data_IF_440009104066
#
_entry.id   IF_440009104066
#
_cell.length_a   1.000
_cell.length_b   1.000
_cell.length_c   1.000
_cell.angle_alpha   90.00
_cell.angle_beta   90.00
_cell.angle_gamma   90.00
#
_symmetry.space_group_name_H-M   'P 1'
#
loop_
_entity.id
_entity.type
_entity.pdbx_description
1 polymer ?
#
# COMPACT_ATOMS: atom_id res chain seq x y z
N UNK A 1 9.11 0.85 -7.05
CA UNK A 1 8.94 -0.11 -5.97
C UNK A 1 8.79 -1.56 -6.52
N UNK A 2 7.22 -1.50 -6.69
CA UNK A 2 6.96 -2.73 -6.96
C UNK A 2 7.35 -3.58 -8.30
N UNK A 3 7.49 -2.64 -9.12
CA UNK A 3 8.50 -2.61 -10.50
C UNK A 3 9.59 -3.23 -10.46
N UNK A 4 10.19 -2.54 -9.34
CA UNK A 4 11.80 -2.48 -9.14
C UNK A 4 12.05 -4.12 -8.25
N UNK A 5 10.96 -4.61 -7.50
CA UNK A 5 11.21 -6.10 -6.93
C UNK A 5 10.97 -6.88 -7.94
N UNK A 6 9.85 -6.72 -9.27
CA UNK A 6 9.53 -7.74 -10.06
C UNK A 6 10.90 -8.45 -11.15
N UNK A 7 11.65 -7.72 -11.23
CA UNK A 7 12.68 -8.63 -11.72
C UNK A 7 13.66 -10.45 -10.68
N UNK A 8 13.06 -10.50 -9.51
CA UNK A 8 13.76 -10.86 -8.61
C UNK A 8 12.64 -11.94 -8.41
N UNK A 9 11.41 -11.75 -8.61
CA UNK A 9 10.27 -12.35 -8.71
C UNK A 9 10.12 -13.41 -9.91
N UNK A 10 9.84 -14.35 -9.74
CA UNK A 10 9.58 -15.43 -10.85
C UNK A 10 8.13 -15.72 -11.29
N UNK A 11 7.03 -15.71 -10.31
CA UNK A 11 5.44 -15.47 -10.53
C UNK A 11 5.15 -14.34 -10.18
N UNK A 12 4.11 -13.56 -9.67
CA UNK A 12 3.71 -12.49 -9.68
C UNK A 12 3.36 -12.05 -7.81
N UNK A 13 3.10 -10.66 -8.01
CA UNK A 13 3.50 -9.98 -6.96
C UNK A 13 1.74 -9.78 -6.91
N UNK A 14 0.67 -9.24 -5.20
CA UNK A 14 -0.15 -8.85 -5.63
C UNK A 14 -0.51 -7.44 -5.12
N UNK A 15 -0.07 -6.23 -6.17
CA UNK A 15 -0.04 -4.97 -6.12
C UNK A 15 -1.55 -4.62 -6.40
N UNK A 16 -1.98 -3.89 -5.12
CA UNK A 16 -3.13 -2.97 -5.03
C UNK A 16 -2.56 -2.04 -5.48
N UNK A 17 -4.00 -1.11 -5.83
CA UNK A 17 -4.12 0.55 -6.31
C UNK A 17 -4.95 0.92 -5.51
N UNK A 18 -4.75 2.45 -4.87
CA UNK A 18 -5.89 3.36 -4.01
C UNK A 18 -5.74 4.44 -4.68
N UNK A 19 -6.78 4.24 -5.43
CA UNK A 19 -7.60 5.97 -5.75
C UNK A 19 -8.45 7.02 -5.19
N UNK A 20 -8.33 7.82 -5.02
CA UNK A 20 -9.29 9.16 -4.33
C UNK A 20 -10.72 8.90 -5.15
N UNK A 21 -11.80 8.82 -4.19
CA UNK A 21 -13.19 8.91 -4.29
C UNK A 21 -13.31 10.20 -5.71
N UNK A 22 -14.09 9.49 -6.97
CA UNK A 22 -14.23 10.22 -8.02
C UNK A 22 -12.67 10.90 -8.52
N UNK A 23 -12.05 9.70 -8.77
CA UNK A 23 -10.37 10.09 -9.56
C UNK A 23 -11.16 9.93 -10.89
N UNK A 24 -10.60 10.50 -11.79
CA UNK A 24 -10.50 10.63 -13.13
C UNK A 24 -9.88 8.91 -14.01
N UNK A 25 -10.94 9.11 -14.51
CA UNK A 25 -11.15 7.58 -15.66
C UNK A 25 -9.84 7.60 -16.75
N UNK A 26 -9.44 8.42 -17.05
CA UNK A 26 -8.52 8.24 -17.55
C UNK A 26 -6.99 8.17 -16.98
N UNK A 27 -6.88 8.71 -15.48
CA UNK A 27 -5.84 9.04 -14.80
C UNK A 27 -5.41 7.25 -13.91
N UNK A 28 -6.78 6.53 -13.96
CA UNK A 28 -6.78 5.31 -13.48
C UNK A 28 -6.28 4.24 -14.40
N UNK A 29 -6.92 4.56 -15.92
CA UNK A 29 -6.45 3.66 -17.45
C UNK A 29 -4.80 4.04 -17.47
N UNK A 30 -4.18 5.40 -17.34
CA UNK A 30 -3.28 5.81 -17.30
C UNK A 30 -2.02 5.36 -15.90
N UNK A 31 -2.45 4.98 -15.53
CA UNK A 31 -1.75 3.87 -14.21
C UNK A 31 -1.35 2.32 -14.64
N UNK A 32 -2.80 2.35 -15.21
CA UNK A 32 -2.76 0.18 -16.19
C UNK A 32 -1.95 0.46 -16.71
N UNK A 33 -1.94 1.19 -17.72
CA UNK A 33 -0.90 1.49 -18.51
C UNK A 33 0.73 1.25 -18.35
N UNK A 34 0.83 2.70 -17.38
CA UNK A 34 2.05 2.71 -16.59
C UNK A 34 2.67 1.38 -16.14
N UNK A 35 1.70 0.57 -15.36
CA UNK A 35 1.98 -0.91 -14.53
C UNK A 35 2.45 -1.55 -15.77
N UNK A 36 2.09 -1.56 -17.06
CA UNK A 36 2.04 -2.63 -17.97
C UNK A 36 3.17 -2.22 -19.01
N UNK A 37 3.83 -0.96 -18.68
CA UNK A 37 5.02 -0.55 -19.72
C UNK A 37 6.48 -0.93 -18.18
N UNK A 38 5.86 -0.85 -17.04
CA UNK A 38 6.96 -1.15 -16.21
C UNK A 38 7.25 -2.72 -15.85
N UNK A 39 6.35 -3.47 -16.41
CA UNK A 39 6.80 -5.10 -16.83
C UNK A 39 5.80 -5.58 -15.31
N UNK A 40 5.32 -4.89 -14.88
CA UNK A 40 4.45 -6.01 -13.50
C UNK A 40 3.97 -7.16 -14.12
N UNK A 41 3.44 -7.82 -13.41
CA UNK A 41 2.99 -9.23 -13.89
C UNK A 41 1.21 -9.28 -13.62
N UNK A 42 0.89 -8.52 -12.72
CA UNK A 42 -0.22 -8.34 -12.11
C UNK A 42 -0.36 -7.12 -11.42
N UNK A 43 -2.17 -6.65 -11.02
CA UNK A 43 -2.53 -5.92 -10.12
C UNK A 43 -3.54 -6.41 -9.64
N UNK A 44 -3.83 -6.42 -8.77
CA UNK A 44 -4.74 -7.07 -7.54
C UNK A 44 -6.43 -6.42 -7.46
N UNK A 45 -6.03 -5.47 -6.34
CA UNK A 45 -7.18 -4.49 -6.02
C UNK A 45 -7.21 -3.14 -7.07
N UNK A 46 -8.30 -2.75 -7.39
CA UNK A 46 -8.44 -1.08 -7.70
C UNK A 46 -9.89 -0.82 -6.66
N UNK A 47 -8.51 -0.06 -5.62
CA UNK A 47 -9.59 0.54 -4.01
C UNK A 47 -9.77 2.18 -4.09
N UNK A 48 -10.81 2.23 -4.22
CA UNK A 48 -10.91 3.81 -4.03
C UNK A 48 -11.29 4.04 -2.24
N UNK A 49 -11.20 5.24 -1.96
CA UNK A 49 -11.86 5.95 -0.57
C UNK A 49 -13.13 6.13 -0.66
N UNK A 50 -13.88 6.03 0.19
CA UNK A 50 -15.52 6.30 0.76
C UNK A 50 -15.53 8.30 0.73
N UNK A 51 -16.16 8.78 -0.49
CA UNK A 51 -16.53 10.32 -0.84
C UNK A 51 -16.83 10.61 0.35
N UNK A 52 -17.46 9.81 1.24
CA UNK A 52 -17.99 10.48 2.79
C UNK A 52 -17.05 9.58 3.79
N UNK A 53 -16.09 10.45 4.10
CA UNK A 53 -15.45 9.84 5.69
C UNK A 53 -16.01 10.61 6.40
N UNK A 54 -17.10 10.86 7.50
CA UNK A 54 -17.03 11.24 8.31
C UNK A 54 -15.68 11.39 9.32
N UNK A 55 -15.78 13.04 9.37
CA UNK A 55 -14.24 12.62 10.43
C UNK A 55 -13.95 12.18 11.51
N UNK A 56 -13.51 11.22 11.84
CA UNK A 56 -13.38 10.96 13.47
C UNK A 56 -12.94 11.83 14.14
N UNK A 57 -13.89 12.64 14.42
CA UNK A 57 -13.66 13.24 15.72
C UNK A 57 -12.91 13.11 16.87
N UNK A 58 -13.46 12.09 17.58
CA UNK A 58 -12.87 11.54 18.45
C UNK A 58 -11.97 10.44 18.57
N UNK A 59 -10.74 9.73 18.30
CA UNK A 59 -9.61 9.65 18.97
C UNK A 59 -8.39 10.50 18.82
N UNK A 60 -8.24 11.47 19.41
CA UNK A 60 -7.24 11.81 19.97
C UNK A 60 -7.14 10.75 21.70
N UNK A 61 -6.30 9.60 21.19
CA UNK A 61 -5.67 8.43 22.16
C UNK A 61 -4.46 8.80 22.33
N UNK A 62 -4.13 9.69 23.26
CA UNK A 62 -2.98 10.51 23.95
C UNK A 62 -2.45 9.11 24.12
N UNK A 63 -1.10 8.75 23.44
CA UNK A 63 0.13 8.07 23.45
C UNK A 63 0.33 8.06 25.17
N UNK A 64 0.22 6.96 25.89
CA UNK A 64 0.54 6.83 27.00
C UNK A 64 2.05 6.15 26.65
N UNK A 65 2.72 6.70 27.28
CA UNK A 65 4.19 5.69 26.52
C UNK A 65 4.85 5.24 27.36
N UNK A 66 4.07 3.36 27.83
CA UNK A 66 4.57 3.10 28.60
C UNK A 66 6.38 2.98 28.20
N UNK A 67 6.62 3.20 29.29
CA UNK A 67 8.61 2.85 29.73
C UNK A 67 8.98 1.69 29.82
N UNK A 68 10.07 1.76 29.01
CA UNK A 68 10.89 0.37 29.27
C UNK A 68 10.73 -0.62 28.58
N UNK A 69 11.26 -1.20 27.73
CA UNK A 69 11.78 -2.36 27.53
C UNK A 69 12.90 -2.21 25.89
N UNK A 70 13.99 -2.02 26.68
CA UNK A 70 15.31 -1.97 25.64
C UNK A 70 16.15 -3.39 25.87
N UNK A 71 16.54 -4.11 24.65
CA UNK A 71 17.45 -5.44 24.94
C UNK A 71 16.42 -6.44 24.43
N UNK A 72 16.23 -7.10 23.02
CA UNK A 72 17.53 -6.88 22.25
C UNK A 72 17.30 -7.46 20.82
N UNK A 73 18.00 -7.03 19.51
CA UNK A 73 17.39 -7.26 18.24
C UNK A 73 17.03 -8.42 18.07
N UNK A 74 15.65 -7.76 17.70
CA UNK A 74 14.48 -9.22 16.93
C UNK A 74 14.81 -9.27 15.28
N UNK A 75 14.89 -10.57 15.25
CA UNK A 75 15.37 -10.52 13.37
C UNK A 75 14.56 -10.09 12.31
N UNK A 76 15.48 -9.19 11.31
CA UNK A 76 14.61 -8.33 9.82
C UNK A 76 14.18 -9.50 9.15
N UNK A 77 14.83 -11.06 9.39
CA UNK A 77 14.43 -11.97 8.33
C UNK A 77 13.27 -12.95 8.82
N UNK A 78 12.27 -12.55 9.76
CA UNK A 78 11.77 -13.37 10.22
C UNK A 78 10.09 -12.90 10.24
N UNK A 79 9.38 -12.07 9.58
CA UNK A 79 8.13 -11.59 8.88
C UNK A 79 8.58 -12.03 7.77
N UNK A 80 8.31 -13.30 7.46
CA UNK A 80 7.78 -13.64 5.78
C UNK A 80 6.24 -12.85 5.95
#
# INVERSE_FOLDING_TARGET
HAADAQPYICQGQSVNLYFPFGADRKYINEVHLMAYQLKLKGLYYLRTTSGFTADKVSVQASRVALKDFKAEEECLACQG
#
